data_IF_526866266495
#
_entry.id   IF_526866266495
#
_cell.length_a   1.000
_cell.length_b   1.000
_cell.length_c   1.000
_cell.angle_alpha   90.00
_cell.angle_beta   90.00
_cell.angle_gamma   90.00
#
_symmetry.space_group_name_H-M   'P 1'
#
loop_
_entity.id
_entity.type
_entity.pdbx_description
1 polymer ?
#
# COMPACT_ATOMS: atom_id res chain seq x y z
N UNK A 1 12.35 28.25 3.18
CA UNK A 1 12.57 26.96 2.72
C UNK A 1 11.38 25.98 2.77
N UNK A 2 10.87 25.65 1.65
CA UNK A 2 9.44 24.53 1.42
C UNK A 2 9.93 23.16 1.30
N UNK A 3 9.39 22.27 2.02
CA UNK A 3 9.21 20.60 1.67
C UNK A 3 8.77 20.26 1.30
N UNK A 4 8.75 19.84 -0.05
CA UNK A 4 8.06 18.69 -0.80
C UNK A 4 7.89 17.27 -0.69
N UNK A 5 6.97 16.70 -1.06
CA UNK A 5 7.10 15.18 -1.03
C UNK A 5 8.02 14.75 -2.26
N UNK A 6 7.50 15.49 -3.42
CA UNK A 6 8.13 14.41 -4.71
C UNK A 6 8.79 15.81 -5.70
N UNK A 7 9.28 15.78 -6.89
CA UNK A 7 9.35 16.12 -7.63
C UNK A 7 8.06 17.37 -8.36
N UNK A 8 7.23 16.30 -8.49
CA UNK A 8 5.66 16.52 -9.77
C UNK A 8 5.36 17.51 -8.62
N UNK A 9 5.57 17.69 -6.93
CA UNK A 9 4.34 18.77 -6.23
C UNK A 9 5.19 20.16 -5.88
N UNK A 10 6.93 20.41 -5.90
CA UNK A 10 7.48 20.89 -6.20
C UNK A 10 7.00 22.34 -6.79
N UNK A 11 7.12 23.55 -6.59
CA UNK A 11 6.61 24.30 -7.77
C UNK A 11 7.92 26.00 -7.71
N UNK A 12 7.82 26.38 -8.71
CA UNK A 12 8.62 27.30 -9.13
C UNK A 12 8.42 28.39 -7.76
N UNK A 13 9.53 28.40 -6.90
CA UNK A 13 9.47 29.47 -5.54
C UNK A 13 11.11 30.18 -5.55
N UNK A 14 10.98 31.29 -5.04
CA UNK A 14 12.18 32.05 -4.87
C UNK A 14 13.03 31.75 -3.50
N UNK A 15 12.54 30.39 -2.88
CA UNK A 15 12.78 30.14 -1.37
C UNK A 15 12.97 28.56 -2.04
N UNK A 16 14.92 28.10 -1.29
CA UNK A 16 15.07 26.81 -1.07
C UNK A 16 13.76 25.75 -0.94
N UNK A 17 14.06 24.77 -1.73
CA UNK A 17 13.11 23.72 -2.08
C UNK A 17 13.89 22.15 -1.64
N UNK A 18 13.45 21.14 -0.92
CA UNK A 18 13.99 20.20 -0.43
C UNK A 18 12.84 19.18 -0.76
N UNK A 19 13.10 17.96 -1.08
CA UNK A 19 12.32 16.56 -1.17
C UNK A 19 12.54 15.49 -0.30
N UNK A 20 11.52 15.49 0.67
CA UNK A 20 11.58 14.56 1.79
C UNK A 20 10.27 13.81 1.16
N UNK A 21 10.56 12.57 1.09
CA UNK A 21 9.58 11.61 0.76
C UNK A 21 9.18 10.83 1.54
N UNK A 22 7.79 11.05 2.15
CA UNK A 22 6.86 10.37 3.87
C UNK A 22 7.53 9.06 4.05
N UNK A 23 7.11 8.49 5.12
CA UNK A 23 8.07 7.11 5.74
C UNK A 23 6.85 6.26 6.18
N UNK A 24 7.60 5.43 6.88
CA UNK A 24 6.78 4.59 7.36
C UNK A 24 7.32 4.34 9.00
N UNK A 25 6.39 3.86 10.09
CA UNK A 25 7.35 3.64 11.47
C UNK A 25 7.05 1.92 11.58
N UNK A 26 8.65 1.48 10.92
CA UNK A 26 8.33 -0.09 10.70
C UNK A 26 7.97 -0.96 12.52
N UNK A 27 8.16 -0.09 13.61
CA UNK A 27 7.59 -0.51 15.27
C UNK A 27 6.59 0.11 15.40
N UNK A 28 5.46 0.36 14.77
CA UNK A 28 4.53 0.60 14.69
C UNK A 28 3.18 -0.26 15.22
N UNK A 29 2.20 -0.43 15.24
CA UNK A 29 1.13 -2.11 15.49
C UNK A 29 0.74 -1.69 14.05
N UNK A 30 1.32 -1.01 13.10
CA UNK A 30 0.27 -1.05 11.81
C UNK A 30 1.72 -2.46 10.89
N UNK A 31 2.83 -2.28 11.50
CA UNK A 31 4.09 -2.57 10.79
C UNK A 31 4.89 -3.62 11.57
N UNK A 32 4.82 -3.40 12.77
CA UNK A 32 5.75 -4.40 13.66
C UNK A 32 5.40 -5.87 13.54
N UNK A 33 6.37 -6.46 13.55
CA UNK A 33 6.02 -8.23 13.12
C UNK A 33 4.97 -8.93 14.45
N UNK A 34 4.00 -9.53 13.72
CA UNK A 34 3.52 -10.63 14.53
C UNK A 34 3.47 -12.02 14.66
N UNK A 35 3.41 -12.94 15.35
CA UNK A 35 3.66 -13.99 15.74
C UNK A 35 2.32 -14.83 14.28
N UNK A 36 2.71 -15.73 13.67
CA UNK A 36 1.66 -16.71 13.17
C UNK A 36 0.40 -16.87 13.58
N UNK A 37 0.55 -17.64 14.59
CA UNK A 37 -0.55 -17.77 15.61
C UNK A 37 -1.68 -16.68 16.08
N UNK A 38 -0.96 -15.45 15.78
CA UNK A 38 -1.43 -14.24 16.37
C UNK A 38 -2.30 -13.73 14.99
N UNK A 39 -1.60 -13.64 14.15
CA UNK A 39 -1.96 -13.41 12.63
C UNK A 39 -3.20 -14.66 12.34
N UNK A 40 -3.23 -16.13 12.71
CA UNK A 40 -4.29 -16.63 12.32
C UNK A 40 -5.77 -16.49 13.04
N UNK A 41 -5.66 -16.09 14.62
CA UNK A 41 -6.33 -15.55 15.48
C UNK A 41 -7.14 -14.64 14.98
N UNK A 42 -6.42 -13.45 14.35
CA UNK A 42 -7.20 -12.42 14.17
C UNK A 42 -7.55 -12.15 12.68
N UNK A 43 -7.36 -13.65 11.77
CA UNK A 43 -7.87 -12.97 10.36
C UNK A 43 -9.70 -14.33 10.91
N UNK A 44 -9.54 -15.37 11.95
CA UNK A 44 -10.74 -15.79 12.19
C UNK A 44 -11.42 -15.02 12.82
N UNK A 45 -11.29 -14.21 13.87
CA UNK A 45 -12.09 -13.35 14.34
C UNK A 45 -12.75 -12.43 12.63
N UNK A 46 -12.21 -12.03 11.87
CA UNK A 46 -12.28 -10.94 10.76
C UNK A 46 -13.52 -12.07 10.14
N UNK A 47 -13.02 -12.83 10.02
CA UNK A 47 -14.25 -14.30 9.39
C UNK A 47 -13.06 -14.57 7.89
N UNK A 48 -12.23 -14.27 7.96
CA UNK A 48 -11.23 -14.87 6.85
C UNK A 48 -10.92 -16.11 6.96
N UNK A 49 -11.35 -16.89 5.79
CA UNK A 49 -10.37 -18.34 5.86
C UNK A 49 -8.88 -18.11 5.07
N UNK A 50 -7.99 -18.58 6.00
CA UNK A 50 -6.49 -18.82 4.96
C UNK A 50 -6.49 -19.97 4.29
N UNK A 51 -7.15 -21.01 3.57
CA UNK A 51 -7.22 -21.87 2.56
C UNK A 51 -7.41 -22.08 1.14
N UNK A 52 -7.32 -20.13 1.11
CA UNK A 52 -7.35 -20.13 -0.54
C UNK A 52 -6.31 -18.77 -0.69
N UNK A 53 -5.26 -18.62 -1.23
CA UNK A 53 -4.34 -17.52 -1.85
C UNK A 53 -5.40 -16.20 -1.39
N UNK A 54 -4.66 -14.85 -0.99
CA UNK A 54 -5.18 -13.84 -0.76
C UNK A 54 -5.33 -12.71 -1.63
N UNK A 55 -5.81 -12.11 -2.00
CA UNK A 55 -5.48 -10.97 -2.86
C UNK A 55 -6.50 -10.01 -1.98
N UNK A 56 -5.49 -8.85 -1.69
CA UNK A 56 -6.30 -7.78 -0.61
C UNK A 56 -5.55 -6.35 -1.44
N UNK A 57 -6.40 -6.14 -1.24
CA UNK A 57 -6.82 -3.95 -0.84
C UNK A 57 -7.10 -3.55 0.38
N UNK A 58 -6.11 -2.60 0.81
CA UNK A 58 -6.26 -1.59 2.09
C UNK A 58 -6.64 -0.24 1.65
N UNK A 59 -7.49 -0.03 1.93
CA UNK A 59 -8.00 1.35 1.31
C UNK A 59 -8.69 2.43 2.11
N UNK A 60 -9.01 3.39 2.35
CA UNK A 60 -10.25 3.91 2.50
C UNK A 60 -11.41 3.46 1.09
N UNK A 61 -12.74 3.65 1.47
CA UNK A 61 -13.68 3.22 0.16
C UNK A 61 -13.89 4.64 -0.12
N UNK A 62 -13.00 4.99 -1.05
CA UNK A 62 -13.36 6.04 -1.84
C UNK A 62 -13.27 5.85 -3.75
N UNK A 63 -14.46 6.88 -3.99
CA UNK A 63 -13.59 6.69 -5.56
C UNK A 63 -12.19 6.92 -6.30
N UNK A 64 -10.89 6.99 -5.42
CA UNK A 64 -9.97 7.41 -5.97
C UNK A 64 -8.96 5.98 -5.91
N UNK A 65 -9.19 5.08 -4.82
CA UNK A 65 -9.02 3.99 -4.39
C UNK A 65 -9.59 3.12 -5.53
N UNK A 66 -10.53 3.26 -6.43
CA UNK A 66 -11.33 2.02 -7.26
C UNK A 66 -11.68 0.65 -6.91
N UNK A 67 -12.07 0.41 -5.41
CA UNK A 67 -12.21 -0.60 -4.97
C UNK A 67 -12.91 -1.54 -6.11
N UNK A 68 -14.29 -0.93 -6.64
CA UNK A 68 -15.15 -1.74 -7.77
C UNK A 68 -13.82 -2.02 -9.12
N UNK A 69 -13.33 -1.47 -9.41
CA UNK A 69 -12.19 -1.75 -10.52
C UNK A 69 -11.33 -3.14 -9.90
N UNK A 70 -10.80 -2.77 -8.58
CA UNK A 70 -10.19 -4.07 -7.76
C UNK A 70 -11.08 -5.10 -8.02
N UNK A 71 -12.28 -5.47 -7.60
CA UNK A 71 -13.41 -6.50 -7.56
C UNK A 71 -13.13 -6.93 -9.08
N UNK A 72 -13.32 -6.12 -10.22
CA UNK A 72 -13.68 -6.59 -11.29
C UNK A 72 -12.46 -6.95 -12.13
N UNK A 73 -11.37 -6.29 -11.96
CA UNK A 73 -9.63 -7.55 -11.74
C UNK A 73 -9.77 -8.96 -11.04
N UNK A 74 -10.19 -8.88 -9.72
CA UNK A 74 -9.92 -10.23 -9.16
C UNK A 74 -11.02 -11.30 -9.65
N UNK A 75 -12.13 -10.26 -10.21
CA UNK A 75 -13.34 -11.19 -10.90
C UNK A 75 -12.69 -12.40 -12.28
N UNK A 76 -12.08 -11.17 -13.08
CA UNK A 76 -11.41 -12.07 -14.28
C UNK A 76 -10.26 -12.59 -13.55
N UNK A 77 -9.53 -12.30 -13.14
CA UNK A 77 -8.49 -13.26 -12.44
C UNK A 77 -8.64 -15.07 -12.22
N UNK A 78 -9.86 -14.93 -11.43
CA UNK A 78 -10.31 -15.86 -10.98
C UNK A 78 -10.62 -16.81 -11.45
N UNK A 79 -11.29 -16.32 -12.64
CA UNK A 79 -12.03 -17.37 -13.81
C UNK A 79 -10.77 -18.28 -14.02
N UNK A 80 -8.91 -18.19 -13.61
CA UNK A 80 -7.95 -19.09 -13.99
C UNK A 80 -7.26 -19.19 -13.02
N UNK A 81 -7.40 -18.72 -11.26
CA UNK A 81 -6.76 -19.07 -10.05
C UNK A 81 -7.93 -18.96 -9.46
N UNK A 82 -8.02 -19.96 -8.20
CA UNK A 82 -8.33 -20.00 -7.48
C UNK A 82 -7.96 -19.04 -6.31
N UNK A 83 -8.81 -18.34 -6.14
CA UNK A 83 -8.32 -17.29 -4.95
C UNK A 83 -9.46 -15.94 -4.25
N UNK A 84 -9.19 -15.69 -2.84
CA UNK A 84 -9.87 -14.90 -2.79
C UNK A 84 -9.54 -13.23 -2.49
N UNK A 85 -10.62 -12.28 -2.13
CA UNK A 85 -10.77 -11.16 -2.32
C UNK A 85 -10.63 -10.49 -0.57
N UNK A 86 -9.90 -9.72 -0.50
CA UNK A 86 -10.45 -9.08 1.21
C UNK A 86 -10.14 -7.67 0.59
N UNK A 87 -11.03 -6.61 0.79
CA UNK A 87 -11.22 -5.55 0.82
C UNK A 87 -11.23 -4.79 2.27
N UNK A 88 -10.02 -4.06 2.87
CA UNK A 88 -10.41 -3.67 3.98
C UNK A 88 -9.92 -2.00 4.23
N UNK A 89 -10.67 -1.54 5.25
CA UNK A 89 -10.42 -0.18 5.58
C UNK A 89 -11.59 0.25 5.90
N UNK A 90 -11.76 1.62 6.37
CA UNK A 90 -13.01 2.60 6.84
C UNK A 90 -12.85 3.74 5.99
N UNK A 91 -14.50 4.04 6.01
CA UNK A 91 -14.43 5.44 5.88
C UNK A 91 -13.83 6.09 6.85
N UNK A 92 -13.83 7.78 6.85
CA UNK A 92 -13.77 8.88 7.88
C UNK A 92 -15.04 8.74 7.96
N UNK A 93 -15.43 8.94 9.46
CA UNK A 93 -16.68 8.94 9.99
C UNK A 93 -18.19 10.21 9.62
N UNK A 94 -17.45 11.21 9.20
CA UNK A 94 -17.26 12.12 8.36
C UNK A 94 -17.70 12.56 6.72
N UNK A 95 -17.17 11.32 5.58
CA UNK A 95 -17.28 10.99 4.56
C UNK A 95 -17.94 10.16 3.35
N UNK A 96 -19.29 11.17 3.37
CA UNK A 96 -20.19 10.51 3.00
C UNK A 96 -20.05 9.88 1.53
N UNK A 97 -19.22 10.01 1.19
CA UNK A 97 -18.74 9.18 -0.63
C UNK A 97 -18.18 8.31 0.21
N UNK A 98 -17.67 7.91 1.37
CA UNK A 98 -17.49 6.55 1.31
C UNK A 98 -18.20 5.49 1.76
N UNK A 99 -19.76 5.72 2.66
CA UNK A 99 -20.41 5.13 2.87
C UNK A 99 -21.28 5.30 1.41
N UNK A 100 -21.17 5.80 0.52
CA UNK A 100 -22.40 4.55 -0.94
C UNK A 100 -21.00 4.49 -1.72
N UNK A 101 -19.59 4.01 -1.48
CA UNK A 101 -18.69 3.53 -2.27
C UNK A 101 -18.69 2.22 -1.61
N UNK A 102 -18.51 1.93 -0.43
CA UNK A 102 -18.84 0.92 0.41
C UNK A 102 -20.15 -0.24 -0.07
N UNK A 103 -21.09 0.57 -0.49
CA UNK A 103 -22.70 0.02 -0.43
C UNK A 103 -22.66 -0.22 -1.70
N UNK A 104 -22.11 0.37 -2.87
CA UNK A 104 -21.77 -0.19 -4.07
C UNK A 104 -21.00 -1.11 -4.76
N UNK A 105 -19.68 -1.03 -3.62
CA UNK A 105 -18.56 -2.32 -3.92
C UNK A 105 -19.25 -3.68 -2.77
N UNK A 106 -20.13 -3.64 -2.06
CA UNK A 106 -21.28 -4.43 -1.07
C UNK A 106 -21.86 -5.03 -2.13
N UNK A 107 -22.52 -4.43 -2.91
CA UNK A 107 -23.80 -4.18 -3.76
C UNK A 107 -23.10 -5.44 -5.11
N UNK A 108 -22.12 -5.25 -5.77
CA UNK A 108 -21.58 -5.51 -6.93
C UNK A 108 -20.80 -6.78 -6.39
N UNK A 109 -20.26 -7.31 -5.13
CA UNK A 109 -19.42 -8.23 -4.96
C UNK A 109 -20.95 -9.50 -4.85
N UNK A 110 -22.27 -9.15 -4.41
CA UNK A 110 -23.63 -9.90 -4.69
C UNK A 110 -23.05 -11.28 -3.43
N UNK A 111 -22.89 -11.02 -2.71
CA UNK A 111 -22.44 -12.20 -1.32
C UNK A 111 -21.86 -13.38 -1.94
N UNK A 112 -20.96 -12.92 -2.86
CA UNK A 112 -19.50 -14.21 -3.59
C UNK A 112 -19.44 -14.46 -1.88
N UNK A 113 -19.00 -15.60 -1.61
CA UNK A 113 -18.21 -15.82 -0.29
C UNK A 113 -17.14 -16.33 -0.42
N UNK A 114 -16.37 -15.82 -1.51
CA UNK A 114 -14.77 -15.63 -1.70
C UNK A 114 -14.62 -13.84 -1.90
N UNK A 115 -15.34 -13.36 -1.23
CA UNK A 115 -15.46 -11.74 -1.40
C UNK A 115 -15.71 -11.27 0.51
N UNK A 116 -14.81 -10.60 0.66
CA UNK A 116 -14.71 -10.22 2.21
C UNK A 116 -14.58 -8.59 1.96
N UNK A 117 -15.51 -7.55 2.57
CA UNK A 117 -15.34 -6.25 2.91
C UNK A 117 -15.72 -5.95 4.11
N UNK A 118 -14.43 -5.58 4.75
CA UNK A 118 -14.49 -5.38 5.96
C UNK A 118 -14.17 -3.58 6.29
N UNK A 119 -15.30 -3.33 6.72
CA UNK A 119 -15.70 -2.10 7.27
C UNK A 119 -14.45 -1.73 8.54
N UNK A 120 -13.63 -1.30 8.89
CA UNK A 120 -12.41 -0.97 10.25
C UNK A 120 -12.79 -0.17 10.28
N UNK A 121 -12.62 0.49 11.71
CA UNK A 121 -12.19 1.09 12.52
C UNK A 121 -10.74 1.74 12.29
N UNK A 122 -10.79 3.49 12.10
CA UNK A 122 -9.10 3.80 11.83
C UNK A 122 -8.40 3.58 13.17
N UNK A 123 -8.28 2.77 14.12
CA UNK A 123 -8.08 2.31 15.08
C UNK A 123 -7.22 0.75 14.94
N UNK A 124 -8.06 0.23 13.71
CA UNK A 124 -7.63 -1.26 13.52
C UNK A 124 -6.06 -1.74 13.18
N UNK A 125 -5.28 -0.68 13.60
CA UNK A 125 -4.14 -1.16 13.32
C UNK A 125 -3.57 -2.67 12.99
N UNK A 126 -3.50 -3.05 14.21
CA UNK A 126 -3.17 -4.65 14.27
C UNK A 126 -3.47 -5.57 13.30
N UNK A 127 -5.40 -5.09 13.02
CA UNK A 127 -6.14 -6.34 12.54
C UNK A 127 -5.48 -5.77 10.53
N UNK A 128 -5.30 -4.80 10.48
CA UNK A 128 -4.28 -4.19 9.06
C UNK A 128 -3.25 -4.86 8.83
N UNK A 129 -2.66 -4.82 9.61
CA UNK A 129 -0.85 -5.17 9.71
C UNK A 129 -1.01 -7.05 9.51
N UNK A 130 -2.55 -7.53 9.97
CA UNK A 130 -2.01 -8.98 9.87
C UNK A 130 -3.00 -9.34 9.09
N UNK A 131 -3.96 -8.91 7.95
CA UNK A 131 -4.15 -8.71 6.81
C UNK A 131 -2.95 -8.60 5.84
N UNK A 132 -2.51 -7.74 5.64
CA UNK A 132 -1.14 -7.65 4.97
C UNK A 132 -0.28 -8.39 4.77
N UNK A 133 -0.10 -9.42 6.54
CA UNK A 133 0.73 -10.56 6.55
C UNK A 133 0.35 -11.41 6.40
N UNK A 134 -0.95 -12.18 6.34
CA UNK A 134 -1.51 -12.93 5.01
C UNK A 134 -1.41 -13.04 3.94
N UNK A 135 -1.70 -11.91 3.13
CA UNK A 135 -1.74 -11.20 1.92
C UNK A 135 -1.01 -12.32 1.09
N UNK A 136 -1.05 -12.90 -0.39
CA UNK A 136 -0.56 -13.43 -1.32
C UNK A 136 -0.15 -12.36 -2.37
N UNK A 137 -0.95 -11.57 -2.32
CA UNK A 137 -0.66 -10.05 -3.53
C UNK A 137 -1.49 -9.03 -2.61
N UNK A 138 -0.92 -8.03 -2.99
CA UNK A 138 -1.18 -6.66 -2.17
C UNK A 138 -1.56 -5.90 -3.36
N UNK A 139 -2.95 -5.61 -3.39
CA UNK A 139 -3.27 -4.46 -4.67
C UNK A 139 -3.51 -3.14 -4.16
N UNK A 140 -2.80 -1.97 -4.93
CA UNK A 140 -3.26 -0.49 -4.86
C UNK A 140 -3.53 -0.16 -6.20
N UNK A 141 -4.83 -0.09 -6.90
CA UNK A 141 -5.14 -0.10 -8.06
C UNK A 141 -5.63 1.87 -7.80
N UNK A 142 -4.93 2.40 -7.02
CA UNK A 142 -5.77 3.95 -6.76
C UNK A 142 -5.75 4.64 -8.78
N UNK A 143 -6.95 5.45 -8.69
CA UNK A 143 -6.94 6.57 -9.94
C UNK A 143 -6.15 7.73 -9.57
N UNK A 144 -6.06 7.69 -8.35
CA UNK A 144 -5.34 8.82 -8.00
C UNK A 144 -4.82 9.07 -6.40
N UNK A 145 -3.29 9.35 -6.61
CA UNK A 145 -2.26 9.18 -5.37
C UNK A 145 -1.75 10.25 -4.64
N UNK A 146 -1.48 10.60 -3.46
CA UNK A 146 -0.75 11.34 -2.97
C UNK A 146 0.63 10.30 -3.64
N UNK A 147 1.05 9.91 -1.86
CA UNK A 147 2.17 8.61 -1.56
C UNK A 147 2.02 7.54 -1.75
N UNK A 148 0.85 6.99 -1.20
CA UNK A 148 -0.04 5.65 -0.48
C UNK A 148 1.03 5.24 -0.14
N UNK A 149 0.93 5.35 1.13
CA UNK A 149 1.46 4.44 2.70
C UNK A 149 1.42 3.01 2.80
N UNK A 150 -0.01 2.93 2.29
CA UNK A 150 -0.06 1.20 2.22
C UNK A 150 1.02 0.76 1.09
N UNK A 151 1.08 0.83 -0.03
CA UNK A 151 2.94 0.50 -0.87
C UNK A 151 3.62 0.08 0.20
N UNK A 152 4.35 0.93 0.68
CA UNK A 152 5.75 0.94 1.33
C UNK A 152 5.18 -0.56 3.05
N UNK A 153 4.30 0.23 3.48
CA UNK A 153 3.40 -1.08 4.53
C UNK A 153 3.64 -2.29 4.21
N UNK A 154 3.05 -2.62 2.98
CA UNK A 154 2.98 -4.24 2.16
C UNK A 154 4.83 -4.14 1.94
N UNK A 155 4.98 -3.59 1.11
CA UNK A 155 6.54 -3.92 0.72
C UNK A 155 7.43 -4.43 1.71
N UNK A 156 7.41 -3.39 3.25
CA UNK A 156 7.92 -3.49 3.99
C UNK A 156 7.69 -5.09 4.69
N UNK A 157 6.41 -5.85 4.54
CA UNK A 157 6.12 -6.77 4.99
C UNK A 157 6.68 -7.63 3.82
N UNK A 158 7.42 -7.86 2.63
CA UNK A 158 8.35 -8.52 1.57
C UNK A 158 6.38 -8.74 0.96
N UNK A 159 5.68 -8.49 0.55
CA UNK A 159 4.37 -8.87 0.16
C UNK A 159 4.58 -8.12 -1.72
N UNK A 160 4.79 -8.87 -2.42
CA UNK A 160 4.39 -8.57 -3.92
C UNK A 160 3.22 -7.59 -4.40
N UNK A 161 3.57 -6.35 -3.96
CA UNK A 161 2.52 -5.58 -4.66
C UNK A 161 2.04 -5.12 -6.32
N UNK A 162 0.75 -5.42 -6.60
CA UNK A 162 0.38 -4.38 -7.78
C UNK A 162 -0.56 -2.80 -7.41
N UNK A 163 0.31 -2.11 -8.08
CA UNK A 163 -0.60 -0.91 -7.78
C UNK A 163 -0.42 0.14 -9.01
N UNK A 164 -1.47 0.99 -9.12
CA UNK A 164 -1.40 1.93 -10.47
C UNK A 164 -0.33 2.94 -10.23
N UNK A 165 0.12 3.68 -11.30
CA UNK A 165 1.34 4.32 -12.00
C UNK A 165 1.18 5.62 -12.02
N UNK A 166 0.65 5.93 -10.44
CA UNK A 166 -0.15 7.71 -9.87
C UNK A 166 0.59 7.89 -9.30
N UNK A 167 0.33 9.39 -9.07
CA UNK A 167 0.81 10.14 -8.10
C UNK A 167 2.50 9.84 -7.61
N UNK A 168 3.35 9.21 -6.44
CA UNK A 168 4.38 9.13 -6.07
C UNK A 168 4.46 7.72 -5.73
N UNK A 169 3.58 6.76 -6.20
CA UNK A 169 3.47 5.43 -6.25
C UNK A 169 4.95 4.75 -6.61
N UNK A 170 5.02 5.64 -8.41
CA UNK A 170 6.26 4.76 -9.05
C UNK A 170 7.89 5.18 -8.35
N UNK A 171 7.84 5.96 -7.32
CA UNK A 171 8.76 5.98 -6.41
C UNK A 171 9.11 4.90 -5.28
N UNK A 172 8.25 4.11 -5.05
CA UNK A 172 8.45 3.07 -4.02
C UNK A 172 8.57 1.47 -5.04
N UNK A 173 7.82 1.47 -6.21
CA UNK A 173 7.67 0.45 -7.25
C UNK A 173 8.47 0.56 -8.45
N UNK A 174 9.97 0.12 -8.56
CA UNK A 174 10.67 -0.31 -9.81
C UNK A 174 9.57 -1.82 -10.27
N UNK A 175 8.99 -1.15 -11.81
CA UNK A 175 7.97 -2.45 -12.32
C UNK A 175 8.89 -3.32 -12.78
N UNK A 176 8.51 -4.60 -12.24
CA UNK A 176 8.94 -5.98 -12.61
C UNK A 176 10.40 -6.31 -11.84
N UNK A 177 10.63 -5.56 -10.76
CA UNK A 177 11.76 -5.72 -9.89
C UNK A 177 11.66 -5.64 -8.50
N UNK A 178 10.62 -4.52 -8.09
CA UNK A 178 10.30 -4.17 -6.73
C UNK A 178 9.09 -4.61 -6.39
N UNK A 179 7.88 -4.58 -7.44
CA UNK A 179 6.67 -4.73 -7.35
C UNK A 179 5.92 -4.09 -9.10
N UNK A 180 4.53 -4.53 -9.12
CA UNK A 180 4.50 -4.36 -10.72
C UNK A 180 3.45 -2.38 -10.48
N UNK A 181 3.57 -2.33 -11.58
CA UNK A 181 2.96 -1.08 -11.63
C UNK A 181 1.56 -1.56 -13.20
N UNK A 182 0.40 -0.73 -12.49
CA UNK A 182 -0.29 -0.96 -13.89
C UNK A 182 -1.20 -0.11 -14.14
N UNK A 183 -1.97 0.23 -15.28
CA UNK A 183 -3.09 1.00 -15.84
C UNK A 183 -4.33 1.08 -15.64
N UNK A 184 -4.94 -0.38 -16.17
CA UNK A 184 -6.01 -0.50 -15.94
C UNK A 184 -6.39 -1.66 -15.39
N UNK A 185 -8.05 -2.46 -15.35
CA UNK A 185 -8.23 -3.20 -14.77
C UNK A 185 -8.31 -4.45 -15.16
N UNK A 186 -7.99 -4.85 -16.62
CA UNK A 186 -7.21 -6.00 -17.40
C UNK A 186 -5.87 -6.44 -16.83
N UNK A 187 -4.93 -4.92 -17.12
CA UNK A 187 -3.60 -5.06 -16.47
C UNK A 187 -3.49 -5.76 -15.47
N UNK A 188 -4.35 -5.06 -14.31
CA UNK A 188 -4.70 -5.62 -12.85
C UNK A 188 -4.81 -7.03 -12.63
N UNK A 189 -5.79 -7.23 -13.71
CA UNK A 189 -6.60 -9.27 -13.59
C UNK A 189 -5.16 -9.97 -13.96
N UNK A 190 -4.08 -9.59 -14.65
CA UNK A 190 -2.65 -10.24 -15.93
C UNK A 190 -2.33 -10.59 -14.74
N UNK A 191 -1.75 -8.94 -13.88
CA UNK A 191 -0.77 -9.44 -12.80
C UNK A 191 -1.11 -10.17 -11.81
N UNK A 192 -2.35 -10.30 -11.17
CA UNK A 192 -2.96 -11.13 -10.34
C UNK A 192 -2.75 -12.69 -10.61
N UNK A 193 -3.29 -13.19 -12.17
CA UNK A 193 -2.85 -14.49 -12.14
C UNK A 193 -1.58 -15.01 -12.46
N UNK A 194 -0.44 -13.91 -12.81
CA UNK A 194 0.79 -13.84 -13.11
C UNK A 194 1.29 -14.35 -11.26
N UNK A 195 1.38 -13.66 -10.65
CA UNK A 195 1.80 -13.63 -9.24
C UNK A 195 1.02 -15.05 -8.24
N UNK A 196 0.24 -15.17 -8.93
CA UNK A 196 -0.42 -16.11 -8.34
C UNK A 196 -0.03 -17.03 -8.93
N UNK A 197 0.51 -17.57 -9.86
CA UNK A 197 1.11 -18.95 -10.64
C UNK A 197 2.47 -18.91 -10.74
N UNK A 198 3.28 -17.81 -10.10
CA UNK A 198 4.39 -17.83 -9.75
C UNK A 198 5.21 -17.42 -8.71
N UNK A 199 4.98 -18.01 -7.63
CA UNK A 199 4.89 -17.66 -6.22
C UNK A 199 6.45 -17.56 -5.93
N UNK A 200 8.01 -17.95 -7.10
CA UNK A 200 9.17 -17.32 -6.66
C UNK A 200 9.38 -16.31 -7.30
N UNK A 201 8.90 -15.77 -8.21
CA UNK A 201 8.75 -14.54 -8.93
C UNK A 201 7.90 -13.89 -7.85
N UNK A 202 6.77 -13.66 -7.15
CA UNK A 202 6.18 -12.89 -6.03
C UNK A 202 6.65 -12.75 -5.16
N UNK A 203 7.52 -13.56 -5.40
CA UNK A 203 8.42 -13.79 -3.71
C UNK A 203 9.91 -12.72 -3.80
N UNK A 204 10.20 -12.89 -5.01
CA UNK A 204 11.11 -11.89 -5.55
C UNK A 204 10.94 -10.09 -5.54
N UNK A 205 9.90 -10.25 -6.27
CA UNK A 205 9.51 -8.78 -5.99
C UNK A 205 8.99 -8.53 -4.62
N UNK A 206 8.39 -9.18 -3.76
CA UNK A 206 8.42 -8.59 -2.33
C UNK A 206 9.63 -8.71 -1.22
N UNK A 207 10.86 -9.09 -2.07
CA UNK A 207 12.16 -9.17 -1.14
C UNK A 207 12.61 -7.92 -1.79
N UNK A 208 12.84 -7.71 -2.76
CA UNK A 208 13.20 -6.21 -3.69
C UNK A 208 12.52 -5.14 -3.29
N UNK A 209 11.05 -5.20 -2.74
CA UNK A 209 10.41 -4.15 -2.36
C UNK A 209 10.66 -3.54 -1.11
N UNK A 210 10.71 -4.67 -0.08
CA UNK A 210 11.07 -4.40 1.32
C UNK A 210 12.39 -4.09 1.25
N UNK A 211 13.57 -4.42 0.65
CA UNK A 211 14.55 -3.84 0.95
C UNK A 211 14.66 -2.22 0.20
N UNK A 212 13.60 -2.32 -0.88
CA UNK A 212 13.48 -0.79 -1.41
C UNK A 212 12.67 0.03 -0.25
N UNK A 213 12.29 -0.28 0.73
CA UNK A 213 11.32 0.89 1.57
C UNK A 213 12.13 0.68 2.84
N UNK A 214 13.15 -0.45 3.30
CA UNK A 214 14.38 -0.24 4.64
C UNK A 214 15.23 0.98 3.99
N UNK A 215 15.74 0.71 2.78
CA UNK A 215 16.83 1.67 2.17
C UNK A 215 16.02 2.97 2.39
N UNK A 216 14.53 3.30 1.77
CA UNK A 216 14.23 4.66 1.69
C UNK A 216 13.09 5.64 2.16
N UNK A 217 12.49 4.45 2.50
CA UNK A 217 10.99 5.07 3.08
C UNK A 217 11.08 4.76 4.54
N UNK A 218 11.78 4.33 5.25
CA UNK A 218 11.50 4.53 7.14
C UNK A 218 11.94 5.41 7.58
N UNK A 219 11.07 6.19 8.65
CA UNK A 219 11.29 6.92 9.26
C UNK A 219 12.67 7.36 9.99
N UNK A 220 13.45 6.50 10.11
CA UNK A 220 15.23 6.76 10.31
C UNK A 220 15.35 7.75 9.02
N UNK A 221 15.28 7.74 8.10
CA UNK A 221 15.86 8.47 6.85
C UNK A 221 15.03 9.29 6.75
N UNK A 222 13.55 9.63 7.49
CA UNK A 222 12.78 10.90 7.30
C UNK A 222 13.18 11.72 8.14
N UNK A 223 13.56 11.10 9.40
CA UNK A 223 14.37 11.88 10.67
C UNK A 223 15.52 13.09 10.13
N UNK A 224 16.73 11.70 9.62
CA UNK A 224 17.96 12.27 9.10
C UNK A 224 17.91 13.52 8.00
N UNK A 225 16.45 13.56 6.84
CA UNK A 225 16.62 14.38 5.95
C UNK A 225 16.07 15.74 6.63
N UNK A 226 15.34 15.54 7.71
CA UNK A 226 14.50 16.76 8.47
C UNK A 226 16.07 17.34 9.24
N UNK A 227 17.19 16.44 9.93
CA UNK A 227 17.76 17.13 10.40
C UNK A 227 18.86 17.89 9.54
N UNK A 228 19.21 17.26 8.09
CA UNK A 228 20.12 17.88 7.24
C UNK A 228 19.81 19.38 6.39
N UNK A 229 17.88 19.25 6.14
CA UNK A 229 17.43 20.55 5.99
C UNK A 229 17.26 21.60 7.14
N UNK A 230 17.30 21.25 8.81
CA UNK A 230 17.29 22.28 9.77
C UNK A 230 18.49 22.50 9.64
N UNK A 231 19.92 21.95 9.66
CA UNK A 231 21.17 22.47 9.66
C UNK A 231 21.58 23.20 8.36
N UNK A 232 21.17 22.91 7.78
CA UNK A 232 21.34 23.73 6.37
C UNK A 232 20.70 25.50 6.47
N UNK A 233 19.20 25.34 7.05
CA UNK A 233 18.52 26.63 8.00
C UNK A 233 19.49 27.44 8.75
N UNK A 234 20.06 26.62 9.89
CA UNK A 234 20.64 27.59 10.72
C UNK A 234 22.43 27.19 10.95
N UNK A 235 22.98 27.11 9.79
CA UNK A 235 24.27 26.50 9.79
C UNK A 235 25.18 27.76 8.80
N UNK A 236 26.15 27.81 9.13
CA UNK A 236 26.86 29.22 8.86
C UNK A 236 27.52 28.44 7.54
N UNK A 237 27.05 29.40 6.03
CA UNK A 237 27.20 28.80 4.89
C UNK A 237 28.34 28.12 4.31
N UNK A 238 29.68 28.89 5.21
CA UNK A 238 30.89 29.18 5.32
C UNK A 238 31.71 27.33 6.08
N UNK A 239 30.54 26.58 6.38
CA UNK A 239 31.01 25.11 7.25
C UNK A 239 30.48 24.22 6.18
N UNK A 240 31.39 23.41 5.68
CA UNK A 240 31.56 22.15 5.03
C UNK A 240 31.09 20.77 6.15
N UNK A 241 29.23 20.60 6.55
CA UNK A 241 29.21 19.75 6.99
C UNK A 241 29.95 18.35 6.72
N UNK A 242 30.91 17.95 7.45
CA UNK A 242 31.42 16.15 7.10
C UNK A 242 30.84 15.30 7.83
N UNK A 243 30.09 14.62 7.57
CA UNK A 243 29.42 13.60 8.29
C UNK A 243 30.44 11.95 8.43
#
# INVERSE_FOLDING_TARGET
MSVFSAPQFARTLEIPQVLIAPSIDPLSDKNRELGTGQIEDILQQLGIHSDKPMVTQISRFDRLKDPVGVLEAWRIARRRVDCQLVLAGGGATDDPEGAVVLREVREKASDDPDVHILDLPPTANIEINAIQRASTVIIQKSLKEGFGLTVSEALWKSKPVIAGSVGEIPLQITHKYSGILTHTVEGTAFWIKQLLSAPEFAQSLGANGHNHVRNNFLRTRHMRDYLLAFSYLTGDRSDVIRL
#
